data_IF_529167215306
#
_entry.id   IF_529167215306
#
_cell.length_a   1.000
_cell.length_b   1.000
_cell.length_c   1.000
_cell.angle_alpha   90.00
_cell.angle_beta   90.00
_cell.angle_gamma   90.00
#
_symmetry.space_group_name_H-M   'P 1'
#
loop_
_entity.id
_entity.type
_entity.pdbx_description
1 polymer ?
#
# COMPACT_ATOMS: atom_id res chain seq x y z
N UNK A 1 19.94 3.92 -2.99
CA UNK A 1 19.01 2.75 -3.14
C UNK A 1 19.37 1.70 -3.74
N UNK A 2 20.63 1.50 -4.71
CA UNK A 2 20.67 1.22 -5.69
C UNK A 2 21.01 -0.33 -5.49
N UNK A 3 21.02 -0.53 -4.01
CA UNK A 3 22.36 -1.98 -3.37
C UNK A 3 21.27 -2.72 -2.99
N UNK A 4 20.09 -2.89 -2.77
CA UNK A 4 18.88 -3.72 -2.06
C UNK A 4 19.11 -4.96 -3.03
N UNK A 5 19.01 -5.33 -4.30
CA UNK A 5 18.61 -6.39 -5.12
C UNK A 5 19.38 -6.36 -5.99
N UNK A 6 20.49 -7.16 -6.13
CA UNK A 6 21.62 -7.06 -7.16
C UNK A 6 21.18 -7.80 -8.41
N UNK A 7 20.06 -6.97 -9.20
CA UNK A 7 19.75 -6.84 -10.47
C UNK A 7 20.05 -5.43 -11.11
N UNK A 8 20.38 -5.86 -12.43
CA UNK A 8 20.24 -4.41 -12.70
C UNK A 8 18.96 -3.64 -12.90
N UNK A 9 18.67 -2.71 -12.58
CA UNK A 9 17.56 -2.02 -12.29
C UNK A 9 16.60 -1.24 -13.74
N UNK A 10 17.68 -1.37 -14.51
CA UNK A 10 16.71 -1.68 -15.72
C UNK A 10 16.41 -2.68 -16.79
N UNK A 11 16.83 -3.71 -16.10
CA UNK A 11 16.26 -4.75 -16.48
C UNK A 11 15.10 -5.29 -15.60
N UNK A 12 14.82 -5.46 -14.45
CA UNK A 12 13.48 -5.28 -13.56
C UNK A 12 12.75 -4.55 -14.05
N UNK A 13 12.95 -2.84 -13.89
CA UNK A 13 11.83 -2.51 -14.96
C UNK A 13 11.41 -2.62 -16.18
N UNK A 14 12.40 -3.40 -16.81
CA UNK A 14 11.64 -3.91 -18.63
C UNK A 14 10.72 -5.12 -18.07
N UNK A 15 11.01 -5.75 -17.29
CA UNK A 15 10.28 -7.37 -17.33
C UNK A 15 8.87 -6.90 -16.47
N UNK A 16 8.82 -5.82 -15.55
CA UNK A 16 7.22 -5.45 -15.12
C UNK A 16 6.72 -4.51 -15.99
N UNK A 17 7.76 -3.56 -16.93
CA UNK A 17 6.53 -2.77 -17.75
C UNK A 17 5.91 -3.80 -19.04
N UNK A 18 6.70 -4.83 -19.21
CA UNK A 18 6.11 -6.09 -19.95
C UNK A 18 5.76 -7.07 -19.95
N UNK A 19 5.10 -7.32 -18.34
CA UNK A 19 4.70 -8.26 -17.83
C UNK A 19 3.08 -7.22 -17.50
N UNK A 20 3.39 -6.15 -17.18
CA UNK A 20 2.28 -5.99 -15.70
C UNK A 20 1.81 -4.54 -16.76
N UNK A 21 2.40 -4.25 -17.55
CA UNK A 21 2.08 -2.77 -18.33
C UNK A 21 2.38 -1.62 -17.39
N UNK A 22 2.87 -1.56 -16.21
CA UNK A 22 2.99 -0.60 -15.15
C UNK A 22 4.15 -0.27 -14.82
N UNK A 23 4.91 0.80 -14.52
CA UNK A 23 6.06 1.63 -14.28
C UNK A 23 6.48 0.58 -12.44
N UNK A 24 7.32 0.23 -12.40
CA UNK A 24 8.64 -0.56 -11.18
C UNK A 24 7.42 0.35 -9.81
N UNK A 25 7.87 1.98 -9.77
CA UNK A 25 7.02 2.45 -9.05
C UNK A 25 5.65 2.09 -8.58
N UNK A 26 4.80 2.50 -9.58
CA UNK A 26 3.76 1.62 -9.77
C UNK A 26 3.24 0.35 -8.98
N UNK A 27 4.15 -0.66 -8.91
CA UNK A 27 3.67 -2.23 -8.79
C UNK A 27 4.45 -2.27 -7.58
N UNK A 28 5.38 -1.43 -6.91
CA UNK A 28 5.82 -1.63 -5.66
C UNK A 28 4.51 -0.61 -4.30
N UNK A 29 3.88 0.18 -5.32
CA UNK A 29 3.14 1.29 -4.78
C UNK A 29 1.73 0.30 -4.16
N UNK A 30 1.59 -0.63 -5.23
CA UNK A 30 0.30 -1.41 -4.92
C UNK A 30 0.20 -2.56 -4.45
N UNK A 31 1.92 -3.19 -4.23
CA UNK A 31 1.87 -4.26 -3.59
C UNK A 31 2.40 -3.55 -1.71
N UNK A 32 2.43 -2.11 -1.23
CA UNK A 32 2.23 -1.84 -0.07
C UNK A 32 0.86 -1.34 0.40
N UNK A 33 0.53 -1.00 -0.63
CA UNK A 33 -1.01 -0.95 -0.53
C UNK A 33 -2.09 -2.48 0.06
N UNK A 34 -1.97 -2.82 -1.15
CA UNK A 34 -2.15 -4.38 -0.90
C UNK A 34 -1.74 -5.18 0.38
N UNK A 35 -0.47 -4.98 0.98
CA UNK A 35 -0.55 -5.38 2.00
C UNK A 35 -0.90 -5.09 3.77
N UNK A 36 -1.25 -3.54 3.22
CA UNK A 36 -1.68 -2.84 4.69
C UNK A 36 -2.99 -3.22 4.69
N UNK A 37 -4.28 -3.07 3.34
CA UNK A 37 -4.83 -3.05 3.28
C UNK A 37 -5.82 -4.93 3.95
N UNK A 38 -4.55 -5.70 3.54
CA UNK A 38 -4.98 -7.34 4.14
C UNK A 38 -4.56 -7.04 6.02
N UNK A 39 -3.74 -6.43 6.23
CA UNK A 39 -3.69 -6.33 7.86
C UNK A 39 -5.03 -6.04 8.41
N UNK A 40 -5.31 -4.78 7.62
CA UNK A 40 -6.57 -4.03 8.01
C UNK A 40 -8.19 -4.96 8.07
N UNK A 41 -7.88 -5.84 7.05
CA UNK A 41 -9.11 -7.17 6.75
C UNK A 41 -8.76 -8.24 8.14
N UNK A 42 -7.83 -8.80 8.12
CA UNK A 42 -7.29 -9.71 9.02
C UNK A 42 -7.40 -9.42 10.52
N UNK A 43 -7.06 -8.13 10.90
CA UNK A 43 -5.87 -8.04 12.06
C UNK A 43 -7.54 -6.75 12.88
N UNK A 44 -8.21 -6.44 13.50
CA UNK A 44 -8.61 -5.75 14.31
C UNK A 44 -8.58 -5.01 14.72
N UNK A 45 -6.49 -5.21 15.73
CA UNK A 45 -5.78 -3.94 16.24
C UNK A 45 -5.38 -2.78 15.02
N UNK A 46 -5.39 -3.36 13.90
CA UNK A 46 -4.75 -2.08 13.66
C UNK A 46 -5.38 -1.46 12.96
N UNK A 47 -6.68 -1.25 12.91
CA UNK A 47 -7.58 -0.35 12.83
C UNK A 47 -7.33 0.59 13.42
N UNK A 48 -7.29 0.41 14.96
CA UNK A 48 -6.84 1.41 15.90
C UNK A 48 -5.68 2.06 16.10
N UNK A 49 -4.72 2.00 14.56
CA UNK A 49 -4.03 2.71 14.64
C UNK A 49 -3.51 3.84 14.26
N UNK A 50 -2.87 4.60 14.52
CA UNK A 50 -2.79 6.20 13.52
C UNK A 50 -2.54 6.04 12.37
N UNK A 51 -3.25 6.57 11.21
CA UNK A 51 -3.23 6.55 9.35
C UNK A 51 -1.48 7.22 9.19
N UNK A 52 -0.70 7.89 10.13
CA UNK A 52 1.02 8.22 10.37
C UNK A 52 1.85 6.72 10.15
N UNK A 53 1.31 5.60 11.39
CA UNK A 53 1.74 4.86 11.77
C UNK A 53 1.39 3.57 10.92
N UNK A 54 0.27 2.99 10.03
CA UNK A 54 -0.03 2.25 9.04
C UNK A 54 0.95 3.06 7.98
N UNK A 55 0.89 4.49 7.32
CA UNK A 55 1.93 4.97 6.06
C UNK A 55 3.56 4.17 6.37
N UNK A 56 4.17 4.40 7.66
CA UNK A 56 5.49 3.72 8.13
C UNK A 56 5.38 2.37 8.09
N UNK A 57 4.55 1.42 8.36
CA UNK A 57 4.70 0.53 7.96
C UNK A 57 4.10 -0.65 6.84
N UNK A 58 3.39 0.07 5.79
CA UNK A 58 3.74 -0.46 4.34
C UNK A 58 4.78 0.23 3.98
N UNK A 59 5.75 1.27 4.09
CA UNK A 59 6.77 1.78 3.76
C UNK A 59 6.62 3.31 3.19
N UNK A 60 6.01 3.71 3.79
CA UNK A 60 5.81 5.67 3.47
C UNK A 60 6.30 6.30 4.42
N UNK A 61 6.92 7.27 4.54
CA UNK A 61 7.83 7.81 4.89
C UNK A 61 7.05 9.41 4.99
N UNK A 62 5.99 9.63 4.42
CA UNK A 62 4.47 10.85 4.37
C UNK A 62 3.61 9.96 3.97
N UNK A 63 2.33 10.44 5.44
CA UNK A 63 0.80 9.76 5.74
C UNK A 63 0.10 10.41 4.39
N UNK A 64 0.76 11.60 3.73
CA UNK A 64 -0.16 12.40 2.54
C UNK A 64 -0.09 11.44 1.79
N UNK A 65 1.24 10.87 1.08
CA UNK A 65 1.44 10.27 0.11
C UNK A 65 1.07 8.92 0.46
N UNK A 66 1.25 8.08 1.04
CA UNK A 66 0.49 6.82 2.21
C UNK A 66 -1.40 7.25 1.10
N UNK A 67 -2.14 8.39 2.00
CA UNK A 67 -3.31 8.63 1.12
C UNK A 67 -3.39 8.66 -0.04
N UNK A 68 -2.62 9.49 -0.51
CA UNK A 68 -3.13 9.66 -1.93
C UNK A 68 -2.98 8.05 -2.94
N UNK A 69 -1.58 7.54 -2.55
CA UNK A 69 -1.32 6.00 -3.27
C UNK A 69 -2.46 5.22 -2.60
N UNK A 70 -2.98 4.83 -1.53
CA UNK A 70 -4.12 4.23 -0.92
C UNK A 70 -5.52 4.50 -1.70
N UNK A 71 -5.91 5.84 -1.99
CA UNK A 71 -6.90 6.03 -2.48
C UNK A 71 -6.86 5.73 -3.95
N UNK A 72 -5.89 6.00 -4.15
CA UNK A 72 -5.39 5.81 -5.99
C UNK A 72 -5.85 3.97 -6.57
N UNK A 73 -5.24 3.19 -5.44
CA UNK A 73 -5.62 1.92 -5.52
C UNK A 73 -6.32 1.61 -5.04
N UNK A 74 -7.24 1.34 -4.27
CA UNK A 74 -8.48 1.59 -3.42
C UNK A 74 -10.00 1.82 -3.99
N UNK A 75 -9.72 3.29 -4.36
CA UNK A 75 -10.33 4.08 -4.67
C UNK A 75 -11.42 4.67 -3.44
N UNK A 76 -10.78 4.66 -2.16
CA UNK A 76 -11.50 5.29 -0.94
C UNK A 76 -10.12 5.86 0.02
N UNK A 77 -9.93 6.85 1.08
CA UNK A 77 -9.27 6.96 1.88
C UNK A 77 -8.95 6.06 2.94
N UNK A 78 -8.12 5.57 3.41
CA UNK A 78 -7.52 4.29 4.90
C UNK A 78 -8.24 4.84 5.62
N UNK A 79 -8.92 5.93 6.42
CA UNK A 79 -9.92 6.60 7.14
C UNK A 79 -11.38 5.97 6.70
N UNK A 80 -11.75 5.80 5.65
CA UNK A 80 -13.44 5.87 5.08
C UNK A 80 -13.09 4.03 5.21
N UNK A 81 -12.03 3.47 4.94
CA UNK A 81 -11.76 1.87 4.40
C UNK A 81 -11.47 1.51 5.94
N UNK A 82 -11.02 1.75 6.76
CA UNK A 82 -10.97 1.97 8.30
C UNK A 82 -12.73 1.99 9.11
N UNK A 83 -13.24 2.64 8.90
CA UNK A 83 -14.54 3.38 9.13
C UNK A 83 -15.41 2.03 8.73
N UNK A 84 -15.61 1.54 7.51
CA UNK A 84 -16.37 0.52 6.58
C UNK A 84 -16.28 -0.90 7.43
N UNK A 85 -14.93 -1.16 7.25
CA UNK A 85 -14.43 -2.39 8.52
C UNK A 85 -15.17 -2.13 9.28
N UNK A 86 -15.20 -1.49 10.58
CA UNK A 86 -15.63 -1.42 12.25
C UNK A 86 -17.11 -1.33 11.55
N UNK A 87 -17.87 -1.22 10.77
CA UNK A 87 -19.27 -0.73 10.54
C UNK A 87 -19.83 -2.28 10.56
N UNK A 88 -18.77 -3.10 9.19
CA UNK A 88 -19.27 -4.68 9.25
C UNK A 88 -19.33 -5.62 10.23
N UNK A 89 -18.49 -4.93 11.48
CA UNK A 89 -18.48 -6.20 12.47
C UNK A 89 -19.63 -5.78 13.35
N UNK A 90 -20.62 -4.93 13.32
CA UNK A 90 -21.78 -4.84 14.55
C UNK A 90 -22.93 -5.03 13.87
N UNK A 91 -23.03 -5.93 12.47
CA UNK A 91 -24.36 -7.18 12.35
C UNK A 91 -23.93 -8.15 12.74
#
# INVERSE_FOLDING_TARGET
MSNLFNTNPKYLSQIIKEHKGQNFSSYINQLRINYISQKLYNTTLYREYKISYLAEECGYASPQVFINAFRKETGMTPSYFINELRSQIVE
#
